data_IF_519683091661
#
_entry.id   IF_519683091661
#
_cell.length_a   1.000
_cell.length_b   1.000
_cell.length_c   1.000
_cell.angle_alpha   90.00
_cell.angle_beta   90.00
_cell.angle_gamma   90.00
#
_symmetry.space_group_name_H-M   'P 1'
#
loop_
_entity.id
_entity.type
_entity.pdbx_description
1 polymer ?
#
# COMPACT_ATOMS: atom_id res chain seq x y z
N UNK A 1 -40.04 -20.77 2.89
CA UNK A 1 -38.94 -20.82 2.17
C UNK A 1 -38.38 -19.00 1.66
N UNK A 2 -37.04 -18.89 2.51
CA UNK A 2 -36.61 -17.90 2.46
C UNK A 2 -35.67 -18.07 1.66
N UNK A 3 -35.69 -17.28 0.30
CA UNK A 3 -34.08 -17.38 -0.42
C UNK A 3 -33.87 -16.43 -0.12
N UNK A 4 -32.15 -17.19 0.51
CA UNK A 4 -31.17 -16.23 0.57
C UNK A 4 -30.04 -16.25 -0.28
N UNK A 5 -30.33 -15.83 -1.14
CA UNK A 5 -29.37 -15.67 -2.34
C UNK A 5 -29.07 -14.48 -2.27
N UNK A 6 -27.57 -14.27 -1.38
CA UNK A 6 -26.29 -13.23 -1.05
C UNK A 6 -25.59 -13.14 -2.65
N UNK A 7 -26.63 -12.02 -3.14
CA UNK A 7 -25.80 -11.71 -4.69
C UNK A 7 -24.87 -11.29 -4.88
N UNK A 8 -23.31 -11.98 -4.74
CA UNK A 8 -22.01 -11.94 -5.01
C UNK A 8 -22.03 -10.90 -6.36
N UNK A 9 -21.55 -9.58 -5.79
CA UNK A 9 -21.00 -8.17 -7.06
C UNK A 9 -20.20 -8.94 -7.76
N UNK A 10 -20.24 -8.55 -9.45
CA UNK A 10 -19.44 -9.65 -10.15
C UNK A 10 -18.28 -8.94 -10.12
N UNK A 11 -16.68 -9.48 -10.63
CA UNK A 11 -15.30 -9.05 -10.53
C UNK A 11 -15.48 -7.96 -11.37
N UNK A 12 -15.96 -7.40 -12.21
CA UNK A 12 -16.02 -5.86 -13.35
C UNK A 12 -16.83 -4.77 -12.20
N UNK A 13 -17.89 -5.47 -12.03
CA UNK A 13 -18.53 -4.00 -10.55
C UNK A 13 -17.83 -3.96 -9.75
N UNK A 14 -16.82 -4.72 -8.97
CA UNK A 14 -15.95 -4.75 -8.24
C UNK A 14 -14.53 -3.34 -8.48
N UNK A 15 -14.43 -4.51 -9.61
CA UNK A 15 -13.17 -3.04 -10.42
C UNK A 15 -13.62 -1.82 -10.60
N UNK A 16 -14.91 -1.91 -11.49
CA UNK A 16 -15.45 -0.66 -11.54
C UNK A 16 -15.70 0.44 -10.14
N UNK A 17 -16.02 0.08 -9.18
CA UNK A 17 -16.35 0.60 -8.07
C UNK A 17 -14.74 1.02 -7.35
N UNK A 18 -13.93 0.61 -7.59
CA UNK A 18 -12.70 0.61 -7.06
C UNK A 18 -11.75 2.12 -7.93
N UNK A 19 -12.42 1.76 -9.68
CA UNK A 19 -11.31 2.69 -10.05
C UNK A 19 -12.20 4.27 -10.23
N UNK A 20 -13.34 4.13 -9.32
CA UNK A 20 -14.53 5.25 -9.28
C UNK A 20 -14.01 5.91 -7.92
N UNK A 21 -13.60 5.20 -6.60
CA UNK A 21 -12.87 5.36 -6.08
C UNK A 21 -11.61 6.34 -5.88
N UNK A 22 -10.65 5.32 -6.87
CA UNK A 22 -9.26 5.77 -7.21
C UNK A 22 -9.72 7.27 -7.65
N UNK A 23 -10.82 7.63 -8.78
CA UNK A 23 -10.82 8.46 -9.39
C UNK A 23 -11.50 10.11 -8.88
N UNK A 24 -11.82 9.50 -7.42
CA UNK A 24 -11.55 11.04 -6.28
C UNK A 24 -10.80 11.48 -5.53
N UNK A 25 -9.33 11.10 -5.99
CA UNK A 25 -8.24 11.75 -5.86
C UNK A 25 -7.43 12.12 -7.52
N UNK A 26 -6.47 13.22 -6.97
CA UNK A 26 -5.81 13.60 -7.91
C UNK A 26 -4.25 12.82 -8.37
N UNK A 27 -4.18 12.76 -7.06
CA UNK A 27 -2.62 12.12 -6.51
C UNK A 27 -2.74 11.20 -5.66
N UNK A 28 -1.72 10.26 -5.83
CA UNK A 28 -2.13 9.06 -5.00
C UNK A 28 -0.29 8.28 -4.27
N UNK A 29 0.12 8.06 -3.32
CA UNK A 29 1.16 7.31 -3.13
C UNK A 29 0.90 5.83 -2.77
N UNK A 30 1.25 4.69 -3.34
CA UNK A 30 0.81 3.06 -3.06
C UNK A 30 2.14 2.46 -2.22
N UNK A 31 1.11 2.37 -1.05
CA UNK A 31 2.86 1.51 0.04
C UNK A 31 2.39 0.07 -0.96
N UNK A 32 3.42 -0.86 -1.42
CA UNK A 32 3.46 -1.43 -2.68
C UNK A 32 4.50 -2.69 -1.92
N UNK A 33 3.99 -3.94 -1.40
CA UNK A 33 4.88 -5.12 -0.90
C UNK A 33 5.43 -5.95 -2.26
N UNK A 34 5.16 -5.93 -3.00
CA UNK A 34 5.49 -6.82 -4.17
C UNK A 34 4.48 -8.35 -4.55
N UNK A 35 3.05 -7.98 -3.48
CA UNK A 35 2.06 -8.97 -3.76
C UNK A 35 1.30 -8.73 -4.65
N UNK A 36 0.46 -9.52 -5.35
CA UNK A 36 -0.58 -9.09 -5.94
C UNK A 36 -1.62 -8.36 -5.44
N UNK A 37 -2.11 -8.25 -4.43
CA UNK A 37 -3.19 -7.43 -4.26
C UNK A 37 -2.45 -5.93 -4.21
N UNK A 38 -1.28 -5.54 -3.68
CA UNK A 38 -0.13 -4.04 -3.87
C UNK A 38 0.24 -3.87 -5.25
N UNK A 39 -0.50 -4.87 -5.98
CA UNK A 39 0.39 -5.01 -7.76
C UNK A 39 -1.13 -4.38 -8.38
N UNK A 40 -1.66 -5.07 -7.97
CA UNK A 40 -3.36 -4.78 -8.65
C UNK A 40 -3.51 -3.55 -8.43
N UNK A 41 -3.06 -3.13 -7.01
CA UNK A 41 -3.96 -1.50 -6.71
C UNK A 41 -2.65 -0.31 -7.09
N UNK A 42 -2.03 -0.85 -7.38
CA UNK A 42 -0.65 0.10 -7.91
C UNK A 42 -0.84 0.24 -9.50
N UNK A 43 -1.35 -0.94 -10.31
CA UNK A 43 -1.65 -0.94 -11.81
C UNK A 43 -2.92 -0.15 -12.01
N UNK A 44 -3.91 -0.57 -11.19
CA UNK A 44 -5.35 0.35 -11.16
C UNK A 44 -5.45 2.06 -11.35
N UNK A 45 -4.20 2.60 -10.05
CA UNK A 45 -4.16 3.71 -9.51
C UNK A 45 -3.29 4.26 -10.61
N UNK A 46 -2.22 3.59 -11.39
CA UNK A 46 -1.36 4.23 -12.36
C UNK A 46 -2.67 4.47 -13.71
N UNK A 47 -3.40 3.52 -14.34
CA UNK A 47 -4.59 3.55 -15.23
C UNK A 47 -5.62 4.57 -14.74
N UNK A 48 -6.08 5.25 -13.47
CA UNK A 48 -6.59 6.19 -13.73
C UNK A 48 -5.72 7.66 -13.30
N UNK A 49 -5.47 7.30 -12.88
CA UNK A 49 -4.41 8.95 -12.11
C UNK A 49 -3.42 9.09 -13.02
N UNK A 50 -2.78 7.74 -14.13
CA UNK A 50 -1.24 8.29 -14.40
C UNK A 50 -0.05 8.31 -13.68
N UNK A 51 0.91 8.12 -14.48
CA UNK A 51 2.31 7.37 -13.58
C UNK A 51 2.78 8.73 -12.77
N UNK A 52 2.67 10.55 -13.79
CA UNK A 52 2.98 11.31 -12.59
C UNK A 52 2.41 11.52 -11.41
N UNK A 53 1.43 11.07 -11.44
CA UNK A 53 0.74 11.02 -10.45
C UNK A 53 0.05 10.17 -9.38
N UNK A 54 0.96 8.92 -9.53
CA UNK A 54 0.74 7.92 -8.72
C UNK A 54 2.70 7.48 -8.37
N UNK A 55 2.82 7.37 -7.08
CA UNK A 55 3.94 6.97 -6.74
C UNK A 55 3.96 5.64 -6.10
N UNK A 56 4.60 4.97 -6.74
CA UNK A 56 4.64 3.61 -5.74
C UNK A 56 6.09 3.50 -5.28
N UNK A 57 5.77 3.08 -4.15
CA UNK A 57 6.70 2.88 -2.88
C UNK A 57 7.11 1.37 -2.04
N UNK A 58 8.00 0.73 -2.51
CA UNK A 58 8.79 -0.46 -1.52
C UNK A 58 9.45 0.51 -0.24
N UNK A 59 9.26 -0.70 0.92
CA UNK A 59 10.32 -0.32 1.84
C UNK A 59 11.22 -1.80 1.96
N UNK A 60 12.20 -1.32 1.42
CA UNK A 60 13.62 -2.21 1.38
C UNK A 60 14.04 -2.70 2.71
N UNK A 61 14.01 -3.39 3.59
CA UNK A 61 14.49 -3.85 4.92
C UNK A 61 15.43 -5.03 4.60
N UNK A 62 16.41 -5.13 5.81
CA UNK A 62 17.58 -6.17 5.73
C UNK A 62 16.47 -7.08 5.56
N UNK A 63 15.42 -7.94 6.50
CA UNK A 63 14.75 -8.92 6.21
C UNK A 63 14.07 -9.15 4.99
N UNK A 64 14.23 -8.31 3.73
CA UNK A 64 13.34 -8.65 3.10
C UNK A 64 14.62 -9.29 1.75
N UNK A 65 13.58 -10.34 1.36
CA UNK A 65 14.11 -11.21 0.53
C UNK A 65 14.75 -10.68 -0.73
N UNK A 66 15.86 -10.61 -1.08
CA UNK A 66 16.28 -9.94 -2.71
C UNK A 66 15.90 -10.46 -3.63
N UNK A 67 15.21 -12.22 -3.86
CA UNK A 67 14.49 -12.36 -4.52
C UNK A 67 13.37 -11.77 -4.58
N UNK A 68 12.74 -11.48 -3.83
CA UNK A 68 11.12 -10.64 -3.44
C UNK A 68 11.13 -9.42 -4.21
N UNK A 69 12.59 -8.66 -3.44
CA UNK A 69 12.78 -7.19 -4.20
C UNK A 69 12.73 -6.94 -5.35
N UNK A 70 13.55 -7.88 -6.30
CA UNK A 70 13.65 -8.27 -7.57
C UNK A 70 12.25 -8.17 -8.68
N UNK A 71 12.10 -9.49 -7.91
CA UNK A 71 10.57 -9.64 -8.77
C UNK A 71 9.45 -8.33 -8.83
N UNK A 72 9.59 -7.94 -7.53
CA UNK A 72 8.67 -6.36 -7.58
C UNK A 72 9.46 -5.17 -8.27
N UNK A 73 10.75 -4.76 -8.00
CA UNK A 73 11.19 -3.93 -8.99
C UNK A 73 11.49 -4.21 -10.56
N UNK A 74 11.05 -5.60 -10.97
CA UNK A 74 11.35 -6.00 -12.20
C UNK A 74 9.77 -5.39 -12.92
N UNK A 75 8.72 -5.89 -12.23
CA UNK A 75 7.67 -5.56 -12.03
C UNK A 75 7.03 -4.24 -12.60
N UNK A 76 7.44 -3.63 -11.31
CA UNK A 76 7.70 -2.08 -11.43
C UNK A 76 8.18 -1.41 -12.53
N UNK A 77 9.07 -1.63 -13.24
CA UNK A 77 9.65 -1.58 -14.16
C UNK A 77 8.89 -2.09 -15.73
N UNK A 78 8.91 -3.03 -15.96
CA UNK A 78 7.74 -3.51 -16.62
C UNK A 78 6.58 -3.01 -16.81
N UNK A 79 5.84 -2.59 -15.96
CA UNK A 79 4.90 -1.80 -15.76
C UNK A 79 5.06 0.03 -16.12
N UNK A 80 5.93 0.36 -16.26
CA UNK A 80 6.48 2.02 -15.65
C UNK A 80 5.93 2.62 -15.31
N UNK A 81 6.12 2.28 -13.45
CA UNK A 81 5.55 3.20 -12.84
C UNK A 81 6.18 4.20 -12.11
N UNK A 82 6.04 4.93 -11.74
CA UNK A 82 7.05 6.05 -10.66
C UNK A 82 6.98 5.50 -9.38
N UNK A 83 8.22 4.83 -9.55
CA UNK A 83 8.66 3.60 -8.50
C UNK A 83 9.91 4.12 -7.37
N UNK A 84 9.96 3.73 -5.97
CA UNK A 84 10.86 4.82 -5.40
C UNK A 84 11.24 3.69 -4.22
N UNK A 85 12.08 2.81 -4.07
CA UNK A 85 12.42 1.80 -3.24
C UNK A 85 13.14 3.55 -1.84
N UNK A 86 12.55 2.53 -0.70
CA UNK A 86 12.55 3.23 0.54
C UNK A 86 13.60 2.54 1.81
N UNK A 87 15.30 2.39 1.78
CA UNK A 87 15.39 1.36 2.73
C UNK A 87 15.05 1.93 4.16
N UNK A 88 14.33 1.01 4.98
CA UNK A 88 14.37 1.05 6.67
C UNK A 88 15.85 0.40 7.01
N UNK A 89 16.08 1.06 8.19
CA UNK A 89 17.34 1.12 8.48
C UNK A 89 17.45 0.26 10.42
N UNK A 90 16.52 -1.10 10.21
CA UNK A 90 15.86 -2.25 11.19
C UNK A 90 16.88 -2.57 11.78
N UNK A 91 17.96 -2.69 11.54
CA UNK A 91 19.32 -3.34 12.39
C UNK A 91 19.80 -2.22 13.20
N UNK A 92 19.45 -1.00 13.23
CA UNK A 92 20.53 -0.09 13.90
C UNK A 92 19.47 0.08 15.53
N UNK A 93 18.26 -0.53 15.74
CA UNK A 93 17.49 -0.19 16.04
C UNK A 93 17.68 -1.63 17.47
N UNK A 94 17.92 -1.60 18.58
CA UNK A 94 18.16 -2.99 19.65
C UNK A 94 17.16 -2.93 19.89
N UNK A 95 15.86 -2.63 19.47
CA UNK A 95 14.57 -3.47 19.41
C UNK A 95 14.03 -4.29 19.07
N UNK A 96 14.54 -4.69 17.64
CA UNK A 96 14.50 -5.48 16.18
C UNK A 96 15.12 -6.30 17.02
N UNK A 97 16.34 -6.42 17.18
CA UNK A 97 17.59 -7.68 17.92
C UNK A 97 16.73 -8.73 18.96
N UNK A 98 15.54 -8.14 19.45
CA UNK A 98 14.52 -9.22 20.42
C UNK A 98 14.07 -10.16 20.15
N UNK A 99 13.79 -10.45 18.83
CA UNK A 99 12.74 -11.44 17.84
C UNK A 99 11.45 -11.84 18.43
N UNK A 100 11.22 -10.81 18.99
CA UNK A 100 9.60 -10.07 19.38
C UNK A 100 8.64 -10.27 18.32
N UNK A 101 7.57 -10.91 18.80
CA UNK A 101 6.41 -11.43 17.77
C UNK A 101 5.47 -9.96 16.76
N UNK A 102 6.64 -8.36 17.59
CA UNK A 102 5.89 -7.45 17.03
C UNK A 102 6.75 -7.33 15.37
N UNK A 103 8.03 -7.94 14.80
CA UNK A 103 8.50 -7.18 13.79
C UNK A 103 7.75 -6.91 12.57
N UNK A 104 6.33 -7.17 12.23
CA UNK A 104 5.57 -7.14 11.23
C UNK A 104 5.22 -5.76 11.48
N UNK A 105 4.94 -5.03 13.04
CA UNK A 105 4.51 -3.98 13.25
C UNK A 105 5.57 -2.81 13.01
N UNK A 106 6.89 -2.49 13.60
CA UNK A 106 7.62 -1.93 13.54
C UNK A 106 8.48 -1.87 11.73
N UNK A 107 8.42 -2.82 11.29
CA UNK A 107 8.48 -2.86 9.64
C UNK A 107 7.30 -1.61 9.26
N UNK A 108 6.33 -1.81 9.51
CA UNK A 108 5.00 -1.36 8.82
C UNK A 108 4.82 0.14 9.35
N UNK A 109 5.23 0.46 10.95
CA UNK A 109 5.44 1.73 11.31
C UNK A 109 6.30 2.20 10.65
N UNK A 110 7.62 2.03 10.19
CA UNK A 110 8.80 3.05 10.11
C UNK A 110 8.24 3.20 8.24
N UNK A 111 7.85 2.29 7.74
CA UNK A 111 7.25 2.54 6.29
C UNK A 111 6.29 3.56 5.88
N UNK A 112 5.08 3.60 7.28
CA UNK A 112 4.49 4.26 7.19
C UNK A 112 4.73 5.83 7.43
N UNK A 113 5.65 6.16 8.36
CA UNK A 113 6.46 7.59 8.69
C UNK A 113 7.11 8.26 7.49
N UNK A 114 8.05 7.18 6.84
CA UNK A 114 8.01 7.79 5.93
C UNK A 114 7.15 8.15 4.62
N UNK A 115 6.44 7.21 4.40
CA UNK A 115 5.64 7.90 3.28
C UNK A 115 4.86 9.33 4.46
N UNK A 116 4.41 9.38 4.75
CA UNK A 116 3.57 10.49 5.22
C UNK A 116 4.44 11.37 5.57
N UNK A 117 5.75 11.41 5.15
CA UNK A 117 6.92 13.12 5.23
C UNK A 117 7.09 13.13 3.85
N UNK A 118 6.98 11.99 2.37
CA UNK A 118 6.56 11.83 1.16
C UNK A 118 4.95 12.36 1.24
N UNK A 119 4.08 12.50 1.58
CA UNK A 119 2.97 12.83 1.57
C UNK A 119 3.15 14.68 1.51
N UNK A 120 3.31 15.20 2.85
CA UNK A 120 3.41 16.48 3.16
C UNK A 120 4.74 16.85 2.15
N UNK A 121 5.36 16.23 1.75
CA UNK A 121 6.66 16.89 1.35
C UNK A 121 6.21 17.01 -0.63
N UNK A 122 5.16 16.36 -1.20
CA UNK A 122 5.11 16.05 -2.66
C UNK A 122 3.83 16.64 -2.96
N UNK A 123 3.10 16.75 -1.52
CA UNK A 123 1.66 17.48 -2.03
C UNK A 123 0.76 15.75 -2.82
N UNK A 124 0.66 15.07 -2.34
CA UNK A 124 0.09 13.88 -2.63
C UNK A 124 -1.35 13.66 -2.01
N UNK A 125 -2.44 13.31 -2.21
CA UNK A 125 -4.25 13.32 -2.08
C UNK A 125 -4.30 12.13 -1.16
N UNK A 126 -3.59 10.98 -1.40
CA UNK A 126 -3.98 10.09 -0.55
C UNK A 126 -2.91 9.00 -0.78
N UNK A 127 -2.69 7.92 0.51
CA UNK A 127 -2.00 6.78 0.29
C UNK A 127 -3.15 5.30 0.29
N UNK A 128 -2.14 4.54 -0.71
CA UNK A 128 -3.49 3.37 -0.45
C UNK A 128 -2.56 2.10 -0.21
N UNK A 129 -2.93 1.31 0.16
CA UNK A 129 -2.35 -0.25 0.28
C UNK A 129 -3.30 -1.41 0.03
N UNK A 130 -2.60 -2.46 -0.35
CA UNK A 130 -3.48 -3.49 -0.89
C UNK A 130 -3.78 -4.38 0.23
N UNK A 131 -4.55 -4.10 1.43
CA UNK A 131 -4.84 -4.37 2.74
C UNK A 131 -6.04 -4.69 2.39
N UNK A 132 -7.00 -6.35 2.52
CA UNK A 132 -8.20 -6.72 1.91
C UNK A 132 -9.19 -6.28 3.39
N UNK A 133 -10.15 -6.60 3.39
CA UNK A 133 -11.08 -6.60 4.12
C UNK A 133 -11.12 -7.42 5.57
N UNK A 134 -10.49 -8.60 5.01
CA UNK A 134 -10.07 -9.50 6.17
C UNK A 134 -8.68 -9.38 6.91
N UNK A 135 -8.38 -8.18 6.71
CA UNK A 135 -7.04 -7.88 7.67
C UNK A 135 -7.47 -7.13 8.60
N UNK A 136 -8.52 -6.43 8.83
CA UNK A 136 -8.60 -5.54 9.67
C UNK A 136 -8.41 -5.48 11.02
N UNK A 137 -7.55 -6.65 11.77
CA UNK A 137 -7.53 -6.70 12.91
C UNK A 137 -6.11 -5.93 13.29
N UNK A 138 -5.16 -5.47 12.31
CA UNK A 138 -3.90 -5.16 12.63
C UNK A 138 -4.25 -3.77 12.94
N UNK A 139 -3.70 -3.60 14.29
CA UNK A 139 -3.63 -2.34 15.12
C UNK A 139 -2.16 -1.89 14.63
N UNK A 140 -2.15 -1.02 13.91
CA UNK A 140 -1.16 -0.16 13.02
C UNK A 140 -1.33 1.47 13.67
N UNK A 141 -0.58 2.10 14.46
CA UNK A 141 -0.50 3.85 14.66
C UNK A 141 -0.26 4.40 13.80
N UNK A 142 0.41 4.28 12.73
CA UNK A 142 0.56 5.07 11.60
C UNK A 142 -0.75 5.34 11.17
N UNK A 143 -2.29 4.58 11.01
CA UNK A 143 -2.62 4.91 10.52
C UNK A 143 -4.05 5.58 11.06
N UNK A 144 -3.06 5.86 12.64
CA UNK A 144 -3.88 6.78 13.67
C UNK A 144 -3.61 8.38 13.25
N UNK A 145 -2.25 8.36 13.10
CA UNK A 145 -1.78 9.74 12.35
C UNK A 145 -2.67 10.42 10.84
N UNK A 146 -2.98 9.16 10.42
CA UNK A 146 -3.68 8.89 8.94
C UNK A 146 -4.76 9.01 8.94
N UNK A 147 -5.85 9.34 10.25
CA UNK A 147 -7.10 9.74 10.45
C UNK A 147 -7.47 10.96 10.46
N UNK A 148 -6.43 12.13 10.77
CA UNK A 148 -6.53 13.39 10.94
C UNK A 148 -5.79 13.87 9.42
N UNK A 149 -5.87 13.16 8.51
CA UNK A 149 -4.41 13.57 6.99
C UNK A 149 -5.31 12.34 5.88
N UNK A 150 -7.04 12.43 5.50
CA UNK A 150 -6.95 11.52 4.09
C UNK A 150 -6.69 10.60 3.84
N UNK A 151 -6.16 9.65 4.63
CA UNK A 151 -5.12 8.25 4.26
C UNK A 151 -6.84 7.55 3.36
N UNK A 152 -7.24 7.30 2.21
CA UNK A 152 -8.63 6.62 2.42
C UNK A 152 -7.86 5.21 1.75
N UNK A 153 -9.18 4.24 2.43
CA UNK A 153 -8.59 2.83 1.81
C UNK A 153 -9.47 2.88 1.01
N UNK A 154 -8.55 2.06 0.12
CA UNK A 154 -9.44 1.35 -1.08
C UNK A 154 -10.04 0.40 -1.55
N UNK A 155 -10.04 -0.79 -0.15
CA UNK A 155 -10.11 -1.82 -0.05
C UNK A 155 -11.73 -2.58 -0.18
N UNK A 156 -11.86 -3.36 -0.47
CA UNK A 156 -13.79 -3.61 0.04
C UNK A 156 -13.36 -4.55 1.01
#
# INVERSE_FOLDING_TARGET
>A
MVNHTSQKASIESKLKYLKKFISNYSSAIIAYSGGIDSSLIAQLTNDVLGKNNTLVVIAVSPSLNQKEFKLATNLAETKNWNFKPIFTEEFDNDNYLKNDISRCFYCKFELYEKLEKIFDLEDYQAIFNGTNFDDLGDFRPGLDAAKKKNIAKPAC
#
